data_IF_236911454585
#
_entry.id   IF_236911454585
#
_cell.length_a   1.000
_cell.length_b   1.000
_cell.length_c   1.000
_cell.angle_alpha   90.00
_cell.angle_beta   90.00
_cell.angle_gamma   90.00
#
_symmetry.space_group_name_H-M   'P 1'
#
loop_
_entity.id
_entity.type
_entity.pdbx_description
1 polymer ?
#
# COMPACT_ATOMS: atom_id res chain seq x y z
N UNK A 1 18.37 27.65 7.42
CA UNK A 1 16.92 28.07 6.08
C UNK A 1 16.29 26.78 5.99
N UNK A 2 16.50 25.94 6.89
CA UNK A 2 15.88 24.34 6.74
C UNK A 2 14.67 24.03 7.86
N UNK A 3 14.74 24.33 9.02
CA UNK A 3 14.12 24.92 10.18
C UNK A 3 12.87 25.41 10.08
N UNK A 4 12.72 26.29 9.06
CA UNK A 4 11.61 26.84 8.86
C UNK A 4 10.53 26.63 8.08
N UNK A 5 11.82 25.91 6.87
CA UNK A 5 10.46 24.77 5.96
C UNK A 5 9.97 23.54 6.54
N UNK A 6 11.01 22.77 7.38
CA UNK A 6 10.13 22.10 8.53
C UNK A 6 9.31 22.08 9.47
N UNK A 7 9.04 23.61 9.92
CA UNK A 7 7.83 24.12 10.14
C UNK A 7 6.82 24.25 9.78
N UNK A 8 6.79 24.95 8.47
CA UNK A 8 5.71 25.13 7.59
C UNK A 8 5.12 23.89 6.98
N UNK A 9 5.51 22.80 6.92
CA UNK A 9 5.10 21.66 5.89
C UNK A 9 4.56 21.06 7.15
N UNK A 10 5.18 20.97 8.53
CA UNK A 10 4.86 20.73 9.90
C UNK A 10 3.85 21.24 10.01
N UNK A 11 3.32 22.79 10.25
CA UNK A 11 2.11 23.18 10.79
C UNK A 11 0.93 23.61 9.68
N UNK A 12 0.86 23.71 8.47
CA UNK A 12 -0.32 23.55 7.73
C UNK A 12 -0.99 21.69 7.39
N UNK A 13 0.18 20.59 7.67
CA UNK A 13 -0.47 19.58 6.93
C UNK A 13 -0.11 18.54 7.54
N UNK A 14 1.12 18.26 8.21
CA UNK A 14 2.27 17.67 8.49
C UNK A 14 1.99 16.96 10.34
N UNK A 15 1.62 17.92 10.41
CA UNK A 15 1.11 17.79 12.22
C UNK A 15 -0.27 17.52 12.33
N UNK A 16 -1.10 17.59 11.54
CA UNK A 16 -2.36 17.03 11.69
C UNK A 16 -2.67 15.51 11.26
N UNK A 17 -1.46 15.08 9.93
CA UNK A 17 -1.53 14.12 9.71
C UNK A 17 -0.53 13.25 10.87
N UNK A 18 0.04 13.25 11.35
CA UNK A 18 0.76 12.87 12.48
C UNK A 18 -0.07 12.76 13.75
N UNK A 19 -0.96 13.55 14.11
CA UNK A 19 -2.16 13.56 14.93
C UNK A 19 -3.20 11.85 14.60
N UNK A 20 -3.35 12.40 13.62
CA UNK A 20 -4.25 11.18 12.91
C UNK A 20 -3.65 9.40 13.21
N UNK A 21 -2.11 9.69 12.40
CA UNK A 21 -1.44 8.91 12.45
C UNK A 21 -1.33 7.90 13.79
N UNK A 22 -1.34 8.92 15.02
CA UNK A 22 -1.15 8.32 16.60
C UNK A 22 -2.23 7.88 17.04
N UNK A 23 -3.21 8.89 16.89
CA UNK A 23 -4.65 7.86 17.02
C UNK A 23 -4.68 6.97 16.56
N UNK A 24 -5.09 6.08 15.03
CA UNK A 24 -4.49 4.90 14.30
C UNK A 24 -3.68 4.31 15.14
N UNK A 25 -2.79 4.76 15.73
CA UNK A 25 -1.84 3.96 16.54
C UNK A 25 -2.33 3.33 17.46
N UNK A 26 -2.79 4.24 18.25
CA UNK A 26 -3.47 3.79 19.67
C UNK A 26 -4.61 3.06 19.40
N UNK A 27 -5.23 3.04 18.26
CA UNK A 27 -6.89 2.35 18.29
C UNK A 27 -6.13 1.02 18.19
N UNK A 28 -5.15 0.73 16.71
CA UNK A 28 -4.89 -0.50 15.97
C UNK A 28 -3.62 -1.31 16.56
N UNK A 29 -2.86 -0.47 17.39
CA UNK A 29 -1.62 -0.55 17.94
C UNK A 29 -0.79 -0.99 16.61
N UNK A 30 0.70 -0.40 17.07
CA UNK A 30 1.76 -0.13 16.47
C UNK A 30 2.40 -1.50 15.50
N UNK A 31 1.79 -2.67 15.87
CA UNK A 31 2.18 -3.92 15.39
C UNK A 31 1.15 -4.06 14.41
N UNK A 32 0.00 -3.74 14.53
CA UNK A 32 -1.33 -4.46 13.28
C UNK A 32 -1.03 -4.01 12.16
N UNK A 33 -0.43 -2.49 11.92
CA UNK A 33 -0.24 -1.49 10.19
C UNK A 33 0.59 -2.68 9.80
N UNK A 34 1.83 -2.91 10.17
CA UNK A 34 2.77 -3.83 9.61
C UNK A 34 2.07 -5.00 8.86
N UNK A 35 1.23 -5.61 9.73
CA UNK A 35 0.94 -7.11 10.02
C UNK A 35 -0.39 -6.80 8.69
N UNK A 36 -1.58 -6.02 8.60
CA UNK A 36 -1.99 -5.92 7.84
C UNK A 36 -1.36 -5.44 6.34
N UNK A 37 -0.61 -4.61 6.31
CA UNK A 37 0.44 -4.61 5.21
C UNK A 37 0.75 -5.72 4.85
N UNK A 38 1.42 -6.37 4.99
CA UNK A 38 2.33 -7.89 4.83
C UNK A 38 1.03 -8.89 3.96
N UNK A 39 0.36 -8.56 4.86
CA UNK A 39 -1.06 -9.91 4.38
C UNK A 39 -1.80 -9.19 3.02
N UNK A 40 -1.99 -7.74 2.91
CA UNK A 40 -2.45 -6.88 1.59
C UNK A 40 -1.46 -7.14 0.45
N UNK A 41 -0.05 -7.02 1.24
CA UNK A 41 0.90 -6.83 0.43
C UNK A 41 0.91 -8.57 -0.49
N UNK A 42 1.04 -9.74 0.09
CA UNK A 42 1.25 -10.84 -0.18
C UNK A 42 -0.16 -10.62 -0.81
N UNK A 43 -1.48 -10.34 -0.69
CA UNK A 43 -2.92 -10.68 -1.81
C UNK A 43 -2.96 -10.09 -2.78
N UNK A 44 -2.19 -9.31 -2.68
CA UNK A 44 -2.16 -8.26 -4.26
C UNK A 44 -0.92 -9.29 -4.90
N UNK A 45 0.32 -9.53 -4.69
CA UNK A 45 1.21 -10.27 -4.92
C UNK A 45 0.45 -11.38 -5.60
N UNK A 46 0.05 -12.32 -4.94
CA UNK A 46 -0.98 -13.72 -5.57
C UNK A 46 -1.86 -13.51 -6.48
N UNK A 47 -2.56 -12.15 -6.20
CA UNK A 47 -3.66 -11.62 -7.28
C UNK A 47 -3.23 -11.29 -8.42
N UNK A 48 -1.97 -10.94 -8.24
CA UNK A 48 -1.16 -10.47 -9.84
C UNK A 48 -0.93 -11.55 -10.70
N UNK A 49 0.14 -12.34 -9.83
CA UNK A 49 0.52 -13.78 -10.50
C UNK A 49 -0.69 -14.67 -10.65
N UNK A 50 -1.68 -15.04 -10.46
CA UNK A 50 -3.03 -15.77 -11.09
C UNK A 50 -3.33 -14.77 -12.11
N UNK A 51 -3.51 -13.43 -12.30
CA UNK A 51 -3.99 -12.92 -13.00
C UNK A 51 -2.84 -12.59 -14.64
N UNK A 52 -1.84 -13.02 -13.84
CA UNK A 52 -1.33 -12.94 -15.31
C UNK A 52 -0.59 -14.75 -16.20
N UNK A 53 -0.64 -15.73 -15.19
CA UNK A 53 -1.13 -16.77 -16.01
C UNK A 53 -2.59 -17.00 -16.19
N UNK A 54 -3.67 -16.36 -16.12
CA UNK A 54 -4.41 -16.65 -16.82
C UNK A 54 -4.82 -15.65 -17.87
N UNK A 55 -3.89 -14.72 -18.44
CA UNK A 55 -3.65 -13.88 -19.67
C UNK A 55 -3.06 -14.43 -20.01
N UNK A 56 -1.57 -15.11 -20.13
CA UNK A 56 -0.78 -15.45 -20.93
C UNK A 56 -1.44 -17.34 -21.30
N UNK A 57 -2.72 -17.86 -20.48
CA UNK A 57 -2.99 -19.19 -20.98
C UNK A 57 -4.32 -18.76 -21.88
N UNK A 58 -5.14 -17.50 -21.82
CA UNK A 58 -5.87 -17.23 -22.87
C UNK A 58 -5.31 -17.11 -24.37
N UNK A 59 -3.99 -16.41 -24.02
CA UNK A 59 -3.25 -16.01 -25.28
C UNK A 59 -2.80 -17.21 -26.12
N UNK A 60 -2.64 -17.86 -25.41
CA UNK A 60 -1.69 -19.03 -26.08
C UNK A 60 -3.36 -20.25 -26.58
N UNK A 61 -3.97 -20.02 -26.08
CA UNK A 61 -5.63 -20.58 -26.24
C UNK A 61 -6.29 -20.19 -27.37
N UNK A 62 -5.99 -19.11 -28.22
CA UNK A 62 -6.19 -18.09 -29.16
C UNK A 62 -5.14 -18.50 -30.20
N UNK A 63 -3.70 -18.18 -29.97
CA UNK A 63 -3.05 -19.07 -31.33
C UNK A 63 -2.91 -20.21 -31.86
N UNK A 64 -3.20 -21.28 -30.57
CA UNK A 64 -4.00 -22.45 -31.01
C UNK A 64 -4.57 -22.88 -31.95
N UNK A 65 -5.99 -21.82 -31.72
CA UNK A 65 -6.66 -22.04 -32.16
C UNK A 65 -6.79 -21.36 -34.39
N UNK A 66 -5.67 -21.23 -34.25
CA UNK A 66 -5.33 -19.85 -35.52
C UNK A 66 -4.54 -20.83 -36.54
#
# INVERSE_FOLDING_TARGET
>A
MNTLSIFLIMGLGGQELIFIALIVLLLFGAKKIPELMKGLGKGIREFKEASKEVKENIEKGLDESR
#
